data_IF_777233581077
#
_entry.id   IF_777233581077
#
_cell.length_a   1.000
_cell.length_b   1.000
_cell.length_c   1.000
_cell.angle_alpha   90.00
_cell.angle_beta   90.00
_cell.angle_gamma   90.00
#
_symmetry.space_group_name_H-M   'P 1'
#
loop_
_entity.id
_entity.type
_entity.pdbx_description
1 polymer ?
#
# COMPACT_ATOMS: atom_id res chain seq x y z
N UNK A 1 -2.86 -1.36 -3.48
CA UNK A 1 -2.45 -1.21 -2.36
C UNK A 1 -1.29 -2.27 -2.01
N UNK A 2 -0.60 -1.79 -0.65
CA UNK A 2 0.39 -2.68 0.03
C UNK A 2 0.11 -2.59 1.45
N UNK A 3 0.74 -3.48 1.37
CA UNK A 3 0.08 -4.31 3.36
C UNK A 3 1.95 -3.77 4.42
N UNK A 4 1.04 -3.16 5.25
CA UNK A 4 2.14 -2.85 6.23
C UNK A 4 3.12 -3.76 7.48
N UNK A 5 3.17 -4.88 7.16
CA UNK A 5 3.15 -5.32 8.27
C UNK A 5 4.06 -5.28 9.29
N UNK A 6 4.88 -4.36 8.89
CA UNK A 6 6.26 -3.64 9.77
C UNK A 6 6.06 -2.45 10.03
N UNK A 7 3.98 -1.83 9.90
CA UNK A 7 3.78 -1.09 9.93
C UNK A 7 3.93 0.71 9.17
N UNK A 8 3.43 1.99 9.97
CA UNK A 8 3.85 2.98 8.66
C UNK A 8 5.25 3.47 9.13
N UNK A 9 6.01 3.26 10.22
CA UNK A 9 7.05 3.55 10.51
C UNK A 9 8.20 3.01 9.69
N UNK A 10 8.44 2.03 8.69
CA UNK A 10 9.19 1.54 8.15
C UNK A 10 9.82 3.01 7.08
N UNK A 11 11.24 3.40 7.18
CA UNK A 11 11.86 3.97 6.44
C UNK A 11 11.29 4.40 5.04
N UNK A 12 10.86 3.21 4.35
CA UNK A 12 10.65 3.19 3.01
C UNK A 12 9.48 3.81 2.64
N UNK A 13 8.21 3.60 3.64
CA UNK A 13 6.89 3.97 3.73
C UNK A 13 6.91 6.07 3.46
N UNK A 14 7.96 6.40 5.11
CA UNK A 14 8.17 7.74 5.16
C UNK A 14 8.72 8.56 3.61
N UNK A 15 9.61 7.71 3.57
CA UNK A 15 10.31 8.24 2.28
C UNK A 15 9.43 8.38 0.80
N UNK A 16 8.56 7.49 0.38
CA UNK A 16 7.54 7.17 -0.37
C UNK A 16 6.17 8.53 -0.02
N UNK A 17 5.75 8.54 1.07
CA UNK A 17 5.22 9.36 1.69
C UNK A 17 5.46 11.03 1.43
N UNK A 18 6.92 10.95 1.85
CA UNK A 18 7.39 12.58 1.68
C UNK A 18 7.60 12.90 0.13
N UNK A 19 8.21 11.83 -0.72
CA UNK A 19 8.49 11.99 -2.41
C UNK A 19 7.04 12.53 -3.30
N UNK A 20 5.97 11.66 -2.44
CA UNK A 20 5.12 11.71 -3.32
C UNK A 20 4.71 10.69 -4.78
N UNK A 21 5.91 10.34 -4.82
CA UNK A 21 5.51 8.69 -6.02
C UNK A 21 7.13 8.06 -5.58
N UNK A 22 6.70 6.95 -5.92
CA UNK A 22 7.87 5.97 -6.60
C UNK A 22 7.56 4.89 -7.80
N UNK A 23 8.95 4.00 -8.01
CA UNK A 23 8.84 3.02 -8.89
C UNK A 23 8.67 1.99 -8.28
N UNK A 24 7.88 0.68 -8.07
CA UNK A 24 7.43 -0.29 -7.24
C UNK A 24 7.91 -1.62 -8.88
N UNK A 25 9.06 -2.60 -8.45
CA UNK A 25 8.97 -3.59 -9.00
C UNK A 25 8.35 -4.80 -8.40
N UNK A 26 7.36 -5.52 -8.95
CA UNK A 26 6.70 -6.60 -9.19
C UNK A 26 6.60 -7.41 -10.17
N UNK A 27 6.45 -9.08 -9.78
CA UNK A 27 6.25 -9.59 -10.97
C UNK A 27 7.03 -9.79 -11.78
N UNK A 28 8.59 -8.62 -11.94
CA UNK A 28 9.43 -8.58 -12.68
C UNK A 28 8.74 -7.50 -13.54
N UNK A 29 7.84 -6.62 -13.01
CA UNK A 29 7.08 -5.41 -13.85
C UNK A 29 7.71 -4.25 -13.06
N UNK A 30 7.96 -2.96 -13.97
CA UNK A 30 8.57 -1.98 -12.97
C UNK A 30 7.01 -0.90 -13.32
N UNK A 31 6.18 -0.74 -11.97
CA UNK A 31 4.94 0.10 -12.42
C UNK A 31 5.58 1.39 -11.60
N UNK A 32 5.47 2.71 -12.36
CA UNK A 32 5.70 3.85 -11.18
C UNK A 32 4.19 4.25 -10.83
N UNK A 33 4.20 5.01 -9.62
CA UNK A 33 3.11 5.05 -8.92
C UNK A 33 3.30 6.44 -7.94
N UNK A 34 2.17 6.76 -7.85
CA UNK A 34 1.73 8.10 -7.11
C UNK A 34 0.93 8.30 -6.53
N UNK A 35 0.85 9.38 -5.98
CA UNK A 35 -0.48 9.66 -4.96
C UNK A 35 -0.50 8.72 -3.53
N UNK A 36 0.57 8.59 -2.53
CA UNK A 36 0.75 7.66 -1.42
C UNK A 36 -0.46 8.02 -0.52
N UNK A 37 -0.78 7.45 -0.11
CA UNK A 37 -1.70 7.85 1.38
C UNK A 37 -2.06 6.65 2.16
N UNK A 38 -1.52 6.98 3.35
CA UNK A 38 -1.98 6.11 4.46
C UNK A 38 -3.25 5.85 4.89
N UNK A 39 -3.75 4.73 4.76
CA UNK A 39 -5.34 4.16 5.01
C UNK A 39 -4.81 2.86 5.90
N UNK A 40 -6.56 2.83 6.94
CA UNK A 40 -6.62 2.22 7.87
C UNK A 40 -7.10 0.85 7.00
N UNK A 41 -6.53 -0.40 7.30
CA UNK A 41 -6.77 -1.92 6.75
C UNK A 41 -8.30 -1.64 7.20
N UNK A 42 -8.85 -1.55 7.89
CA UNK A 42 -10.49 -1.46 8.19
C UNK A 42 -11.39 -0.70 6.77
N UNK A 43 -10.82 0.44 6.33
CA UNK A 43 -11.56 1.29 5.72
C UNK A 43 -11.49 1.18 4.47
N UNK A 44 -10.97 0.33 3.66
CA UNK A 44 -10.61 -0.52 2.87
C UNK A 44 -10.55 -1.79 2.58
N UNK A 45 -11.27 -2.55 3.69
CA UNK A 45 -11.90 -3.81 3.75
C UNK A 45 -12.47 -4.85 2.83
N UNK A 46 -13.38 -3.75 2.27
CA UNK A 46 -13.78 -4.07 0.88
C UNK A 46 -13.14 -4.58 -0.31
N UNK A 47 -12.17 -3.52 -0.60
CA UNK A 47 -11.09 -3.87 -1.56
C UNK A 47 -10.54 -5.03 -1.37
N UNK A 48 -10.38 -5.57 -0.56
CA UNK A 48 -9.42 -6.79 0.02
C UNK A 48 -10.33 -8.12 0.04
N UNK A 49 -9.55 -9.15 -0.67
CA UNK A 49 -9.95 -10.84 -0.31
C UNK A 49 -10.13 -11.26 0.86
N UNK A 50 -11.17 -11.66 1.15
CA UNK A 50 -11.54 -12.24 2.52
C UNK A 50 -10.47 -12.93 3.23
N UNK A 51 -9.63 -13.71 3.04
CA UNK A 51 -8.69 -14.41 3.01
C UNK A 51 -7.21 -13.44 3.03
N UNK A 52 -7.01 -12.86 2.77
CA UNK A 52 -6.11 -11.63 2.93
C UNK A 52 -6.42 -10.83 3.97
N UNK A 53 -7.69 -10.46 4.50
CA UNK A 53 -8.12 -9.43 5.58
C UNK A 53 -7.93 -10.55 6.79
N UNK A 54 -8.30 -11.91 6.62
CA UNK A 54 -8.37 -12.66 7.92
C UNK A 54 -6.58 -13.04 8.20
N UNK A 55 -5.80 -13.26 7.16
CA UNK A 55 -4.17 -12.97 7.47
C UNK A 55 -3.75 -11.58 8.06
N UNK A 56 -4.27 -10.55 7.48
CA UNK A 56 -3.97 -9.36 7.59
C UNK A 56 -4.24 -8.59 9.12
N UNK A 57 -5.19 -9.11 9.85
CA UNK A 57 -5.77 -9.12 11.23
C UNK A 57 -5.08 -10.03 12.07
N UNK A 58 -4.82 -11.34 11.36
CA UNK A 58 -4.12 -11.86 12.29
C UNK A 58 -2.48 -11.39 12.72
N UNK A 59 -1.97 -11.03 11.94
CA UNK A 59 -0.02 -10.38 11.71
C UNK A 59 -0.71 -9.15 12.54
N UNK A 60 -1.62 -7.95 12.76
CA UNK A 60 -1.88 -7.18 13.74
C UNK A 60 -1.50 -5.88 12.38
N UNK A 61 -1.70 -6.22 11.15
CA UNK A 61 -1.84 -5.08 10.10
C UNK A 61 -2.92 -4.23 10.09
N UNK A 62 -2.58 -2.79 10.91
CA UNK A 62 -3.63 -1.75 11.08
C UNK A 62 -3.82 -0.79 9.94
N UNK A 63 -2.50 -0.95 9.14
CA UNK A 63 -2.54 -0.03 7.74
C UNK A 63 -1.79 -0.39 6.73
N UNK A 64 -2.16 0.37 6.06
CA UNK A 64 -2.68 -0.04 4.78
C UNK A 64 -2.06 1.02 3.62
N UNK A 65 -0.62 1.13 2.56
CA UNK A 65 -0.32 2.23 1.94
C UNK A 65 -0.87 1.94 0.59
N UNK A 66 -2.18 2.67 0.44
CA UNK A 66 -2.88 3.05 -1.08
C UNK A 66 -1.52 4.35 -2.23
N UNK A 67 -1.90 3.28 -3.24
CA UNK A 67 -0.90 4.16 -4.25
C UNK A 67 -1.91 4.24 -5.39
N UNK A 68 -1.54 4.86 -6.51
CA UNK A 68 -2.27 4.29 -8.02
C UNK A 68 -1.04 4.75 -8.45
N UNK A 69 -1.46 3.95 -9.93
CA UNK A 69 -0.47 3.78 -10.79
C UNK A 69 -0.42 5.18 -11.88
N UNK A 70 1.25 5.61 -11.49
CA UNK A 70 1.30 6.80 -12.62
C UNK A 70 0.60 6.95 -14.02
N UNK A 71 -0.09 7.24 -14.95
CA UNK A 71 -0.43 7.50 -16.26
C UNK A 71 -1.41 6.84 -16.25
N UNK A 72 -2.53 6.43 -15.01
CA UNK A 72 -3.68 5.94 -15.18
C UNK A 72 -4.70 7.65 -15.12
N UNK A 73 -4.70 8.28 -15.90
CA UNK A 73 -5.84 9.62 -15.99
C UNK A 73 -7.04 8.30 -16.56
N UNK A 74 -8.12 8.82 -15.27
CA UNK A 74 -9.45 8.14 -15.63
C UNK A 74 -10.09 9.70 -16.20
#
# INVERSE_FOLDING_TARGET
>A
MIALPYGPRADWVRNILASGSATVLTQGVSVDVDRPALVATTDVAELLPPGQLRTLRLFGVTNCLQLRRAGQHV
#
